data_IF_870005847469
#
_entry.id   IF_870005847469
#
_cell.length_a   1.000
_cell.length_b   1.000
_cell.length_c   1.000
_cell.angle_alpha   90.00
_cell.angle_beta   90.00
_cell.angle_gamma   90.00
#
_symmetry.space_group_name_H-M   'P 1'
#
loop_
_entity.id
_entity.type
_entity.pdbx_description
1 polymer ?
#
# COMPACT_ATOMS: atom_id res chain seq x y z
N UNK A 1 -18.68 -34.52 35.22
CA UNK A 1 -19.28 -33.86 35.53
C UNK A 1 -19.30 -32.49 35.61
N UNK A 2 -20.29 -31.65 34.63
CA UNK A 2 -20.67 -30.16 34.44
C UNK A 2 -19.37 -29.52 34.85
N UNK A 3 -19.70 -27.99 34.23
CA UNK A 3 -19.35 -27.28 33.38
C UNK A 3 -19.64 -25.77 34.03
N UNK A 4 -18.53 -24.76 33.90
CA UNK A 4 -18.66 -23.23 34.30
C UNK A 4 -18.21 -22.34 33.17
N UNK A 5 -19.13 -21.36 33.22
CA UNK A 5 -19.79 -20.70 31.95
C UNK A 5 -18.58 -19.68 31.43
N UNK A 6 -19.14 -19.47 29.79
CA UNK A 6 -18.85 -17.78 29.52
C UNK A 6 -18.63 -16.25 30.22
N UNK A 7 -18.49 -15.87 29.46
CA UNK A 7 -17.83 -14.61 29.64
C UNK A 7 -17.94 -14.13 28.16
N UNK A 8 -18.83 -13.05 28.23
CA UNK A 8 -19.21 -12.34 27.11
C UNK A 8 -18.28 -11.25 26.90
N UNK A 9 -17.31 -10.50 26.37
CA UNK A 9 -16.72 -9.25 26.18
C UNK A 9 -17.71 -8.29 25.17
N UNK A 10 -18.24 -7.34 25.83
CA UNK A 10 -19.28 -6.55 25.44
C UNK A 10 -18.10 -4.74 24.63
N UNK A 11 -17.78 -4.82 23.34
CA UNK A 11 -16.96 -3.74 22.83
C UNK A 11 -17.36 -2.45 23.35
N UNK A 12 -17.36 -1.60 24.01
CA UNK A 12 -17.95 -0.26 23.76
C UNK A 12 -17.01 0.80 23.44
N UNK A 13 -17.17 1.53 22.38
CA UNK A 13 -16.17 2.67 21.52
C UNK A 13 -16.81 3.79 22.48
N UNK A 14 -15.65 4.56 22.81
CA UNK A 14 -15.42 5.93 22.95
C UNK A 14 -14.97 6.45 22.09
N UNK A 15 -15.94 7.55 21.51
CA UNK A 15 -15.19 8.70 21.41
C UNK A 15 -16.00 9.71 21.83
N UNK A 16 -14.18 10.39 22.00
CA UNK A 16 -14.62 12.38 22.14
C UNK A 16 -15.53 12.60 22.73
N UNK A 17 -15.31 13.85 23.88
CA UNK A 17 -15.52 15.69 23.94
C UNK A 17 -15.53 15.47 25.42
N UNK A 18 -14.81 16.63 25.39
CA UNK A 18 -15.51 17.69 26.54
C UNK A 18 -14.11 18.38 27.56
N UNK A 19 -12.91 19.40 27.09
CA UNK A 19 -12.91 20.10 27.95
C UNK A 19 -13.41 20.20 28.68
N UNK A 20 -12.41 20.65 30.14
CA UNK A 20 -12.83 21.89 31.48
C UNK A 20 -11.69 22.42 31.93
N UNK A 21 -11.07 23.54 32.27
CA UNK A 21 -10.27 24.27 33.22
C UNK A 21 -9.11 24.26 32.76
N UNK A 22 -9.11 25.93 32.27
CA UNK A 22 -8.11 27.22 32.42
C UNK A 22 -8.75 28.23 32.76
N UNK A 23 -8.70 28.63 34.20
CA UNK A 23 -9.13 30.17 34.63
C UNK A 23 -7.81 30.19 35.37
N UNK A 24 -7.74 31.54 34.98
CA UNK A 24 -7.37 33.13 35.92
C UNK A 24 -6.06 33.87 35.90
N UNK A 25 -6.46 35.41 35.09
CA UNK A 25 -6.82 36.06 35.72
C UNK A 25 -6.82 37.46 34.25
N UNK A 26 -7.52 38.32 34.60
CA UNK A 26 -7.98 39.40 33.79
C UNK A 26 -6.45 40.79 34.67
N UNK A 27 -6.15 41.83 33.89
CA UNK A 27 -7.28 42.74 34.06
C UNK A 27 -7.71 43.53 32.62
N UNK A 28 -8.59 44.62 33.17
CA UNK A 28 -9.36 45.27 31.98
C UNK A 28 -8.61 46.71 31.34
N UNK A 29 -8.75 47.13 30.36
CA UNK A 29 -8.35 48.60 29.67
C UNK A 29 -9.00 48.16 28.13
N UNK A 30 -10.02 49.66 28.40
CA UNK A 30 -10.94 49.72 26.65
C UNK A 30 -10.79 50.69 26.17
N UNK A 31 -10.33 50.68 24.74
CA UNK A 31 -11.10 51.71 23.81
C UNK A 31 -11.98 50.82 22.42
N UNK A 32 -12.50 51.68 22.14
CA UNK A 32 -13.58 51.12 20.58
C UNK A 32 -12.69 51.26 19.67
N UNK A 33 -13.21 50.65 18.38
CA UNK A 33 -12.85 50.75 17.13
C UNK A 33 -13.76 50.32 15.96
N UNK A 34 -14.92 50.33 15.96
CA UNK A 34 -15.35 49.88 14.61
C UNK A 34 -14.91 49.19 13.87
N UNK A 35 -15.26 48.15 13.16
CA UNK A 35 -15.35 47.86 11.62
C UNK A 35 -16.69 47.06 11.11
N UNK A 36 -17.32 47.47 10.25
CA UNK A 36 -18.54 46.98 9.73
C UNK A 36 -17.94 45.42 9.27
N UNK A 37 -18.93 44.65 9.27
CA UNK A 37 -18.69 43.29 8.30
C UNK A 37 -18.63 43.11 7.34
N UNK A 38 -17.29 43.34 6.29
CA UNK A 38 -17.27 42.73 4.71
C UNK A 38 -18.10 41.29 4.73
N UNK A 39 -19.09 41.86 4.07
CA UNK A 39 -19.91 40.48 3.33
C UNK A 39 -19.38 39.60 2.47
N UNK A 40 -18.43 38.76 3.51
CA UNK A 40 -18.15 37.41 2.83
C UNK A 40 -19.49 36.50 2.68
N UNK A 41 -19.57 35.98 1.26
CA UNK A 41 -20.91 35.64 1.04
C UNK A 41 -20.60 34.43 0.84
N UNK A 42 -20.71 33.37 2.13
CA UNK A 42 -20.63 32.27 2.64
C UNK A 42 -21.31 31.28 1.43
N UNK A 43 -20.80 29.90 0.70
CA UNK A 43 -21.51 29.47 -0.16
C UNK A 43 -22.58 28.69 0.79
N UNK A 44 -23.13 28.77 1.57
CA UNK A 44 -24.55 27.98 2.03
C UNK A 44 -25.90 28.24 2.05
N UNK A 45 -25.84 27.19 1.00
CA UNK A 45 -26.84 26.97 1.12
C UNK A 45 -27.17 25.58 -0.27
N UNK A 46 -25.72 25.28 -0.69
CA UNK A 46 -26.35 24.01 -1.78
C UNK A 46 -26.72 22.89 -0.68
N UNK A 47 -26.03 22.38 0.22
CA UNK A 47 -26.38 21.03 1.14
C UNK A 47 -27.77 21.44 1.66
N UNK A 48 -28.00 22.76 2.20
CA UNK A 48 -29.93 22.59 2.58
C UNK A 48 -30.63 22.74 1.03
N UNK A 49 -30.44 23.11 0.30
CA UNK A 49 -30.57 22.90 -0.79
C UNK A 49 -31.15 21.11 -1.52
N UNK A 50 -29.88 20.48 -1.43
CA UNK A 50 -29.54 19.25 -1.72
C UNK A 50 -30.91 18.35 -0.23
N UNK A 51 -30.60 19.03 0.92
CA UNK A 51 -31.49 17.93 1.40
C UNK A 51 -32.92 18.52 1.55
N UNK A 52 -33.38 19.62 0.96
CA UNK A 52 -34.77 19.88 0.46
C UNK A 52 -35.13 19.03 -0.90
N UNK A 53 -34.22 18.58 -1.88
CA UNK A 53 -34.20 17.79 -2.87
C UNK A 53 -34.22 16.39 -2.67
N UNK A 54 -33.65 15.65 -1.57
CA UNK A 54 -33.25 14.38 -0.83
C UNK A 54 -34.59 14.25 0.01
N UNK A 55 -35.39 15.20 0.68
CA UNK A 55 -36.59 15.10 1.49
C UNK A 55 -37.87 14.97 0.67
N UNK A 56 -37.39 15.47 -0.71
CA UNK A 56 -38.52 15.49 -1.56
C UNK A 56 -39.05 14.13 -2.16
N UNK A 57 -37.34 13.42 -2.54
CA UNK A 57 -37.36 12.75 -3.07
C UNK A 57 -37.84 11.55 -2.24
N UNK A 58 -37.11 11.28 -1.17
CA UNK A 58 -38.14 10.46 0.60
C UNK A 58 -39.22 10.24 -0.04
N UNK A 59 -39.98 12.25 0.23
CA UNK A 59 -41.60 11.70 -0.33
C UNK A 59 -41.70 10.73 -1.50
N UNK A 60 -41.61 11.18 -2.53
CA UNK A 60 -42.05 10.72 -3.45
C UNK A 60 -41.85 9.45 -3.74
N UNK A 61 -40.51 8.84 -2.83
CA UNK A 61 -40.35 7.55 -3.45
C UNK A 61 -41.07 6.50 -2.08
N UNK A 62 -41.36 7.15 -0.51
CA UNK A 62 -42.15 6.62 -0.15
C UNK A 62 -43.90 6.45 -0.65
N UNK A 63 -44.43 7.85 -1.33
CA UNK A 63 -45.63 7.61 -2.03
C UNK A 63 -45.97 6.63 -3.51
N UNK A 64 -45.00 6.09 -3.65
CA UNK A 64 -44.20 5.46 -4.78
C UNK A 64 -44.32 4.21 -4.65
N UNK A 65 -44.11 3.70 -3.25
CA UNK A 65 -43.55 2.53 -2.98
C UNK A 65 -45.47 2.00 -1.85
N UNK A 66 -46.17 3.06 -1.64
CA UNK A 66 -47.42 3.18 -1.13
C UNK A 66 -48.83 2.84 -2.14
N UNK A 67 -48.22 3.64 -3.65
CA UNK A 67 -49.03 2.95 -4.78
C UNK A 67 -48.47 1.95 -5.43
N UNK A 68 -47.09 1.67 -5.12
CA UNK A 68 -47.21 0.02 -5.77
C UNK A 68 -47.89 -1.00 -4.42
N UNK A 69 -47.68 -0.92 -3.72
CA UNK A 69 -48.44 -1.45 -2.40
C UNK A 69 -50.05 -1.57 -2.27
N UNK A 70 -50.41 -0.85 -3.11
CA UNK A 70 -52.29 -0.46 -3.68
C UNK A 70 -52.49 -0.17 -4.64
N UNK A 71 -51.69 -0.68 -5.74
CA UNK A 71 -51.80 -1.34 -6.79
C UNK A 71 -52.52 -2.64 -6.65
N UNK A 72 -53.41 -3.07 -6.90
CA UNK A 72 -54.03 -4.42 -7.24
C UNK A 72 -53.23 -5.33 -7.86
N UNK A 73 -52.39 -5.83 -6.65
CA UNK A 73 -51.65 -7.10 -7.40
C UNK A 73 -53.02 -8.01 -8.49
N UNK A 74 -52.44 -7.88 -9.18
CA UNK A 74 -53.40 -8.67 -10.39
C UNK A 74 -52.79 -10.06 -10.14
N UNK A 75 -54.12 -10.61 -9.42
CA UNK A 75 -53.92 -11.96 -8.90
C UNK A 75 -53.05 -12.83 -9.51
N UNK A 76 -52.15 -12.93 -9.70
CA UNK A 76 -50.89 -14.20 -10.12
C UNK A 76 -51.75 -14.79 -10.09
N UNK A 77 -52.85 -15.82 -10.26
CA UNK A 77 -53.24 -16.90 -10.45
C UNK A 77 -51.89 -18.18 -10.96
N UNK A 78 -50.93 -18.38 -10.16
CA UNK A 78 -50.34 -19.57 -9.97
C UNK A 78 -51.10 -20.20 -10.44
N UNK A 79 -51.35 -20.44 -11.76
CA UNK A 79 -52.61 -21.44 -12.21
C UNK A 79 -52.45 -22.79 -11.43
N UNK A 80 -53.74 -22.91 -10.49
CA UNK A 80 -53.35 -24.20 -9.55
C UNK A 80 -53.96 -25.17 -10.40
N UNK A 81 -54.60 -24.79 -11.82
CA UNK A 81 -54.71 -25.75 -12.56
C UNK A 81 -53.79 -27.04 -13.19
N UNK A 82 -52.74 -26.83 -13.69
CA UNK A 82 -51.77 -27.79 -14.58
C UNK A 82 -50.83 -28.17 -13.09
N UNK A 83 -50.33 -27.78 -12.19
CA UNK A 83 -49.91 -28.54 -10.89
C UNK A 83 -51.07 -29.67 -10.19
N UNK A 84 -52.11 -29.06 -10.07
CA UNK A 84 -53.25 -30.07 -9.30
C UNK A 84 -53.08 -31.13 -10.36
N UNK A 85 -53.57 -30.82 -11.74
CA UNK A 85 -53.50 -31.75 -12.70
C UNK A 85 -52.41 -32.70 -12.77
N UNK A 86 -51.14 -32.56 -12.31
CA UNK A 86 -50.01 -33.03 -12.55
C UNK A 86 -50.07 -34.13 -11.21
N UNK A 87 -50.84 -33.57 -10.15
CA UNK A 87 -50.73 -34.15 -8.80
C UNK A 87 -52.14 -35.69 -8.68
N UNK A 88 -53.12 -34.79 -9.24
CA UNK A 88 -54.01 -35.66 -9.77
C UNK A 88 -53.87 -37.11 -10.78
N UNK A 89 -53.39 -36.38 -11.86
CA UNK A 89 -53.00 -37.98 -12.44
C UNK A 89 -51.98 -38.93 -11.57
N UNK A 90 -50.78 -38.02 -11.27
CA UNK A 90 -49.95 -38.93 -10.35
C UNK A 90 -50.54 -40.05 -9.13
N UNK A 91 -51.67 -39.25 -8.65
CA UNK A 91 -52.63 -39.81 -7.55
C UNK A 91 -53.89 -41.19 -8.71
N UNK A 92 -54.04 -40.78 -9.61
CA UNK A 92 -54.53 -41.63 -10.60
C UNK A 92 -53.99 -43.08 -10.98
N UNK A 93 -52.58 -42.75 -11.47
CA UNK A 93 -51.27 -43.53 -11.30
C UNK A 93 -51.33 -44.74 -10.19
N UNK A 94 -51.08 -44.28 -9.12
CA UNK A 94 -51.38 -44.84 -7.98
C UNK A 94 -52.21 -45.56 -7.35
N UNK A 95 -53.52 -45.20 -7.76
CA UNK A 95 -55.03 -45.80 -8.00
C UNK A 95 -55.21 -46.90 -8.76
N UNK A 96 -54.43 -46.60 -10.03
CA UNK A 96 -54.70 -48.04 -11.23
C UNK A 96 -53.22 -48.64 -10.92
N UNK A 97 -52.03 -48.80 -10.24
CA UNK A 97 -51.63 -49.93 -9.58
C UNK A 97 -52.35 -50.51 -8.22
N UNK A 98 -52.70 -49.83 -7.81
CA UNK A 98 -53.53 -50.25 -6.61
C UNK A 98 -54.70 -51.38 -7.28
N UNK A 99 -54.90 -50.90 -8.18
CA UNK A 99 -56.54 -51.79 -8.58
C UNK A 99 -55.95 -52.73 -9.87
N UNK A 100 -54.93 -52.88 -10.02
CA UNK A 100 -54.09 -53.58 -10.70
C UNK A 100 -53.73 -54.99 -9.95
N UNK A 101 -53.30 -54.65 -8.93
CA UNK A 101 -53.01 -55.58 -7.88
C UNK A 101 -53.86 -56.30 -7.29
N UNK A 102 -54.90 -55.46 -6.49
CA UNK A 102 -56.64 -56.05 -6.64
C UNK A 102 -56.60 -57.03 -8.02
N UNK A 103 -56.49 -56.83 -8.87
CA UNK A 103 -57.30 -57.73 -10.23
C UNK A 103 -56.39 -58.90 -9.97
N UNK A 104 -55.04 -58.65 -9.72
CA UNK A 104 -54.04 -60.00 -9.45
C UNK A 104 -54.67 -61.17 -8.47
N UNK A 105 -55.12 -60.13 -7.20
CA UNK A 105 -55.54 -60.31 -6.07
C UNK A 105 -56.97 -61.40 -6.52
N UNK A 106 -57.66 -60.92 -7.37
CA UNK A 106 -58.91 -61.78 -7.22
C UNK A 106 -59.18 -62.11 -8.60
N UNK A 107 -58.17 -63.24 -9.11
CA UNK A 107 -57.79 -64.10 -10.83
C UNK A 107 -59.02 -65.47 -10.24
N UNK A 108 -59.11 -66.01 -9.20
CA UNK A 108 -60.36 -66.89 -8.87
C UNK A 108 -61.72 -66.67 -8.69
N UNK A 109 -62.44 -65.55 -8.52
CA UNK A 109 -63.85 -65.27 -8.45
C UNK A 109 -64.24 -64.40 -10.03
N UNK A 110 -64.76 -65.41 -10.99
CA UNK A 110 -65.37 -64.35 -11.83
C UNK A 110 -66.21 -63.20 -11.74
N UNK A 111 -66.89 -62.75 -10.55
CA UNK A 111 -67.58 -61.78 -10.88
C UNK A 111 -66.98 -60.78 -10.13
N UNK A 112 -66.27 -61.16 -8.87
CA UNK A 112 -65.26 -60.01 -8.17
C UNK A 112 -63.90 -59.43 -9.15
N UNK A 113 -63.97 -60.53 -9.88
CA UNK A 113 -63.22 -60.19 -11.12
C UNK A 113 -63.51 -59.06 -11.98
N UNK A 114 -64.63 -59.23 -12.89
CA UNK A 114 -65.22 -58.37 -13.64
C UNK A 114 -65.86 -57.17 -12.78
N UNK A 115 -65.64 -56.85 -11.39
CA UNK A 115 -66.11 -55.61 -10.62
C UNK A 115 -64.64 -54.93 -10.28
N UNK A 116 -63.27 -55.65 -10.47
CA UNK A 116 -62.42 -55.36 -10.33
C UNK A 116 -61.73 -54.32 -11.74
N UNK A 117 -62.04 -55.50 -12.77
CA UNK A 117 -61.61 -55.16 -13.98
C UNK A 117 -62.17 -53.69 -14.39
N UNK A 118 -63.79 -54.20 -14.09
CA UNK A 118 -64.01 -52.54 -14.34
C UNK A 118 -64.02 -51.06 -13.59
N UNK A 119 -63.24 -51.55 -12.32
CA UNK A 119 -62.77 -50.25 -11.67
C UNK A 119 -61.43 -49.89 -12.67
N UNK A 120 -60.63 -50.91 -12.48
CA UNK A 120 -59.19 -50.60 -13.24
C UNK A 120 -59.31 -49.49 -14.33
N UNK A 121 -60.83 -49.79 -15.31
CA UNK A 121 -60.69 -49.68 -16.47
C UNK A 121 -61.32 -48.24 -15.97
N UNK A 122 -62.15 -47.90 -15.42
CA UNK A 122 -62.41 -46.18 -15.19
C UNK A 122 -61.73 -45.63 -14.58
N UNK A 123 -60.34 -46.00 -13.41
CA UNK A 123 -59.53 -45.20 -13.09
C UNK A 123 -58.41 -45.24 -14.74
N UNK A 124 -58.66 -46.06 -15.51
CA UNK A 124 -57.32 -45.91 -16.59
C UNK A 124 -58.32 -44.71 -17.45
N UNK A 125 -59.37 -45.07 -18.05
CA UNK A 125 -59.92 -43.41 -18.78
C UNK A 125 -60.28 -42.37 -18.01
N UNK A 126 -60.19 -42.19 -16.69
CA UNK A 126 -60.06 -40.67 -15.78
C UNK A 126 -58.51 -40.27 -16.70
N UNK A 127 -57.74 -41.10 -16.32
CA UNK A 127 -56.22 -40.92 -16.40
C UNK A 127 -55.88 -40.93 -17.67
N UNK A 128 -56.87 -41.08 -18.66
CA UNK A 128 -56.13 -40.50 -20.35
C UNK A 128 -56.91 -39.56 -19.94
N UNK A 129 -58.52 -39.25 -19.64
CA UNK A 129 -58.65 -37.69 -19.99
C UNK A 129 -57.89 -36.67 -19.41
N UNK A 130 -57.67 -37.14 -18.45
CA UNK A 130 -56.80 -35.87 -17.68
C UNK A 130 -55.41 -35.82 -18.01
N UNK A 131 -54.93 -37.17 -18.61
CA UNK A 131 -53.40 -36.60 -19.84
C UNK A 131 -53.68 -36.13 -21.26
N UNK A 132 -54.91 -36.04 -21.54
CA UNK A 132 -55.57 -35.55 -22.64
C UNK A 132 -55.74 -33.98 -22.63
N UNK A 133 -56.22 -33.51 -21.19
CA UNK A 133 -56.12 -32.41 -20.97
C UNK A 133 -55.04 -31.80 -20.85
N UNK A 134 -53.80 -32.46 -20.21
CA UNK A 134 -52.84 -31.47 -20.45
C UNK A 134 -51.61 -31.70 -21.48
N UNK A 135 -51.94 -32.48 -22.57
CA UNK A 135 -51.60 -33.02 -23.52
C UNK A 135 -51.95 -32.17 -24.70
N UNK A 136 -53.16 -31.01 -24.24
CA UNK A 136 -53.42 -30.05 -25.06
C UNK A 136 -52.10 -29.29 -25.38
N UNK A 137 -51.46 -28.87 -26.74
CA UNK A 137 -49.97 -29.02 -27.02
C UNK A 137 -49.61 -27.41 -26.64
N UNK A 138 -50.54 -26.59 -27.34
CA UNK A 138 -50.53 -25.63 -26.82
C UNK A 138 -49.99 -25.03 -25.78
N UNK A 139 -50.53 -25.48 -24.41
CA UNK A 139 -50.48 -24.98 -23.24
C UNK A 139 -49.15 -25.52 -22.65
N UNK A 140 -48.81 -26.73 -22.86
CA UNK A 140 -47.79 -27.32 -22.62
C UNK A 140 -46.59 -26.38 -23.12
N UNK A 141 -46.32 -26.40 -24.21
CA UNK A 141 -45.40 -25.49 -24.94
C UNK A 141 -45.23 -24.16 -24.29
N UNK A 142 -46.08 -23.04 -23.82
CA UNK A 142 -46.10 -22.19 -23.26
C UNK A 142 -45.90 -22.74 -21.80
N UNK A 143 -45.93 -23.81 -21.01
CA UNK A 143 -45.38 -23.83 -20.13
C UNK A 143 -43.99 -23.95 -19.84
N UNK A 144 -43.60 -25.30 -20.95
CA UNK A 144 -41.69 -25.25 -21.27
C UNK A 144 -40.87 -24.02 -21.61
N UNK A 145 -41.80 -22.98 -22.38
CA UNK A 145 -40.88 -21.62 -22.85
C UNK A 145 -41.05 -20.84 -21.57
N UNK A 146 -41.97 -20.88 -20.78
CA UNK A 146 -41.96 -20.06 -19.52
C UNK A 146 -40.83 -20.54 -18.64
N UNK A 147 -40.65 -21.72 -18.83
CA UNK A 147 -39.62 -22.75 -17.50
C UNK A 147 -38.60 -22.77 -18.10
N UNK A 148 -38.17 -22.62 -19.53
CA UNK A 148 -36.81 -22.44 -20.41
C UNK A 148 -36.34 -20.47 -19.70
N UNK A 149 -37.62 -19.76 -19.93
CA UNK A 149 -37.15 -18.37 -19.89
C UNK A 149 -37.01 -18.24 -18.38
N UNK A 150 -37.03 -18.80 -17.14
CA UNK A 150 -36.82 -18.44 -15.84
C UNK A 150 -35.58 -19.47 -15.73
N UNK A 151 -35.28 -20.51 -16.78
CA UNK A 151 -33.90 -21.37 -16.10
C UNK A 151 -32.94 -20.08 -16.78
N UNK A 152 -33.18 -19.74 -18.13
CA UNK A 152 -32.13 -18.83 -19.00
C UNK A 152 -32.46 -17.85 -18.11
N UNK A 153 -33.21 -17.10 -17.16
CA UNK A 153 -33.10 -15.47 -16.23
C UNK A 153 -32.09 -16.32 -15.08
N UNK A 154 -31.97 -17.57 -14.27
CA UNK A 154 -31.83 -17.69 -13.20
C UNK A 154 -29.75 -18.35 -13.71
N UNK A 155 -29.96 -18.70 -14.62
CA UNK A 155 -28.66 -19.23 -15.30
C UNK A 155 -27.69 -17.28 -15.57
N UNK A 156 -28.36 -16.91 -16.14
CA UNK A 156 -27.82 -14.84 -16.46
C UNK A 156 -27.68 -13.97 -14.68
N UNK A 157 -28.64 -14.68 -14.05
CA UNK A 157 -28.37 -13.84 -12.58
C UNK A 157 -27.30 -14.48 -11.67
N UNK A 158 -26.78 -15.54 -11.99
CA UNK A 158 -25.85 -16.49 -11.38
C UNK A 158 -24.55 -16.21 -12.02
N UNK A 159 -24.49 -16.05 -13.25
CA UNK A 159 -23.18 -15.62 -14.38
C UNK A 159 -23.13 -14.32 -14.07
N UNK A 160 -24.25 -13.17 -13.41
CA UNK A 160 -24.06 -11.78 -12.94
C UNK A 160 -23.29 -12.01 -11.59
N UNK A 161 -23.58 -12.56 -11.11
CA UNK A 161 -23.07 -12.60 -9.37
C UNK A 161 -22.17 -13.45 -8.88
N UNK A 162 -21.39 -14.31 -10.01
CA UNK A 162 -19.92 -14.34 -10.14
C UNK A 162 -19.01 -13.77 -10.79
N UNK A 163 -19.45 -13.26 -11.45
CA UNK A 163 -18.75 -12.24 -12.51
C UNK A 163 -18.48 -10.61 -11.48
N UNK A 164 -19.67 -9.95 -10.16
CA UNK A 164 -19.31 -9.42 -9.38
C UNK A 164 -18.61 -9.77 -8.44
N UNK A 165 -18.64 -10.90 -8.03
CA UNK A 165 -17.77 -11.43 -6.79
C UNK A 165 -16.18 -11.56 -7.15
N UNK A 166 -16.22 -11.84 -9.07
CA UNK A 166 -14.58 -11.71 -9.34
C UNK A 166 -14.34 -10.30 -9.11
N UNK A 167 -14.95 -9.64 -9.61
CA UNK A 167 -14.45 -7.79 -9.59
C UNK A 167 -14.39 -7.40 -8.14
N UNK A 168 -15.24 -7.97 -7.45
CA UNK A 168 -14.64 -7.74 -5.36
C UNK A 168 -13.77 -7.94 -5.54
N UNK A 169 -13.32 -9.20 -5.31
CA UNK A 169 -11.95 -10.02 -5.26
C UNK A 169 -11.11 -9.35 -5.76
N UNK A 170 -11.29 -9.02 -7.04
CA UNK A 170 -9.67 -8.02 -7.93
C UNK A 170 -9.79 -6.64 -6.98
N UNK A 171 -10.98 -6.35 -6.59
CA UNK A 171 -10.73 -4.69 -5.72
C UNK A 171 -10.06 -5.02 -4.48
N UNK A 172 -10.53 -5.94 -3.81
CA UNK A 172 -10.18 -6.29 -2.52
C UNK A 172 -8.52 -6.57 -2.36
N UNK A 173 -8.18 -7.13 -3.51
CA UNK A 173 -6.76 -7.57 -4.20
C UNK A 173 -5.93 -6.08 -4.46
N UNK A 174 -6.59 -5.29 -5.21
CA UNK A 174 -6.16 -4.00 -6.05
C UNK A 174 -6.02 -3.00 -4.66
N UNK A 175 -6.88 -3.08 -2.85
CA UNK A 175 -6.65 -1.78 -2.03
C UNK A 175 -5.46 -3.29 -1.33
N UNK A 176 -5.47 -4.18 -1.08
CA UNK A 176 -4.80 -4.97 -0.34
C UNK A 176 -3.11 -4.75 -1.14
N UNK A 177 -3.17 -5.17 -2.33
CA UNK A 177 -1.80 -4.05 -3.01
C UNK A 177 -1.11 -2.97 -2.45
N UNK A 178 -2.04 -1.86 -2.44
CA UNK A 178 -1.96 -0.45 -1.75
C UNK A 178 -1.65 -0.77 -0.52
N UNK A 179 -2.43 -1.25 0.33
CA UNK A 179 -2.34 -1.21 1.56
C UNK A 179 -0.96 -1.69 1.87
N UNK A 180 -0.73 -2.88 1.23
CA UNK A 180 1.05 -3.41 1.69
C UNK A 180 2.27 -2.95 0.63
N UNK A 181 1.50 -1.72 -0.25
CA UNK A 181 2.57 -0.38 -0.60
C UNK A 181 2.90 0.30 0.59
N UNK A 182 1.40 0.84 0.84
CA UNK A 182 2.02 1.69 2.14
C UNK A 182 2.53 1.17 3.66
N UNK A 183 2.32 -0.38 4.05
CA UNK A 183 2.48 -0.61 5.11
C UNK A 183 4.36 -0.65 4.76
N UNK A 184 4.51 -1.38 3.63
CA UNK A 184 6.02 -1.26 3.28
C UNK A 184 6.78 0.51 3.44
N UNK A 185 6.44 1.14 2.36
CA UNK A 185 7.12 3.02 2.89
C UNK A 185 7.08 2.89 4.29
N UNK A 186 6.00 2.70 5.24
CA UNK A 186 6.12 3.02 6.38
C UNK A 186 6.74 2.47 7.53
N UNK A 187 7.11 0.98 6.81
CA UNK A 187 8.31 0.32 7.55
C UNK A 187 9.85 0.85 7.15
N UNK A 188 9.93 1.29 5.58
CA UNK A 188 11.32 1.99 5.24
C UNK A 188 11.16 3.19 6.07
N UNK A 189 10.12 3.77 6.23
CA UNK A 189 10.04 5.57 7.22
C UNK A 189 10.49 5.32 8.54
N UNK A 190 10.14 4.18 9.18
CA UNK A 190 10.25 3.68 10.62
C UNK A 190 11.70 3.21 10.79
N UNK A 191 12.52 2.25 9.74
CA UNK A 191 13.60 1.87 9.87
C UNK A 191 14.55 3.01 9.50
N UNK A 192 14.57 3.98 8.76
CA UNK A 192 15.37 5.00 8.31
C UNK A 192 15.41 5.90 9.90
N UNK A 193 14.42 6.08 10.73
CA UNK A 193 14.71 7.24 11.40
C UNK A 193 14.53 6.64 12.70
N UNK A 194 14.78 4.93 12.88
CA UNK A 194 15.39 4.14 13.97
C UNK A 194 16.57 4.04 13.76
N UNK A 195 17.66 4.12 12.43
CA UNK A 195 18.88 3.95 11.93
C UNK A 195 19.13 5.48 12.58
N UNK A 196 18.59 6.61 12.41
CA UNK A 196 18.83 7.67 12.73
C UNK A 196 19.54 7.83 14.24
N UNK A 197 18.39 7.32 15.06
CA UNK A 197 18.58 7.34 16.82
C UNK A 197 19.40 6.49 16.81
N UNK A 198 19.86 5.70 16.32
CA UNK A 198 21.40 4.60 16.66
C UNK A 198 22.34 5.39 16.12
N UNK A 199 22.22 5.71 15.09
CA UNK A 199 23.84 6.88 14.63
C UNK A 199 23.80 7.86 16.08
N UNK A 200 22.93 8.50 16.39
CA UNK A 200 22.74 9.72 17.44
C UNK A 200 23.29 8.90 18.77
N UNK A 201 22.72 7.98 19.25
CA UNK A 201 23.36 6.80 20.68
C UNK A 201 24.80 6.73 20.45
N UNK A 202 25.24 6.26 19.36
CA UNK A 202 26.23 5.98 18.80
C UNK A 202 27.09 7.20 19.15
N UNK A 203 27.28 8.45 18.32
CA UNK A 203 27.45 9.55 18.54
C UNK A 203 28.04 9.92 20.26
N UNK A 204 26.93 10.23 20.89
CA UNK A 204 26.85 10.20 22.12
C UNK A 204 27.43 9.15 22.99
N UNK A 205 27.50 7.97 22.60
CA UNK A 205 28.34 6.85 23.09
C UNK A 205 29.93 7.37 22.96
N UNK A 206 30.06 7.76 22.14
CA UNK A 206 31.59 8.05 21.50
C UNK A 206 32.28 9.32 22.44
N UNK A 207 31.19 10.57 22.28
CA UNK A 207 31.28 11.86 22.96
C UNK A 207 31.23 11.52 24.77
N UNK A 208 30.86 10.51 25.26
CA UNK A 208 30.62 10.19 26.40
C UNK A 208 32.32 9.56 27.13
N UNK A 209 32.62 8.84 26.02
CA UNK A 209 34.17 8.54 26.27
C UNK A 209 35.36 9.09 26.16
N UNK A 210 35.22 10.60 25.51
CA UNK A 210 35.97 11.07 24.93
C UNK A 210 35.57 12.07 26.46
N UNK A 211 34.31 12.50 26.77
CA UNK A 211 34.54 13.31 27.71
C UNK A 211 35.34 12.79 29.26
N UNK A 212 34.45 11.02 29.38
CA UNK A 212 35.73 10.79 30.18
C UNK A 212 37.04 10.60 30.63
N UNK A 213 38.11 10.74 29.14
CA UNK A 213 39.19 10.70 28.97
C UNK A 213 39.62 12.23 29.60
N UNK A 214 39.03 13.16 29.11
CA UNK A 214 39.14 14.65 29.21
C UNK A 214 39.01 15.02 30.59
N UNK A 215 38.36 14.36 31.36
CA UNK A 215 37.56 14.65 32.62
C UNK A 215 38.96 14.21 33.53
N UNK A 216 39.67 12.88 33.35
CA UNK A 216 41.19 11.54 33.68
C UNK A 216 42.17 12.85 33.79
N UNK A 217 42.17 13.33 32.07
CA UNK A 217 43.30 14.51 32.32
C UNK A 217 43.22 15.28 33.17
N UNK A 218 41.74 16.56 33.47
CA UNK A 218 41.74 17.54 33.93
C UNK A 218 41.83 16.99 35.84
N UNK A 219 41.68 16.03 35.72
CA UNK A 219 42.08 15.42 37.19
C UNK A 219 43.75 14.85 37.89
N UNK A 220 44.44 14.57 36.86
CA UNK A 220 45.77 14.65 36.83
C UNK A 220 46.25 16.28 37.07
N UNK A 221 45.80 17.33 35.83
CA UNK A 221 46.41 18.54 35.99
C UNK A 221 45.70 18.76 37.82
N UNK A 222 44.48 18.70 38.43
CA UNK A 222 44.39 19.01 39.32
C UNK A 222 44.90 18.68 40.34
N UNK A 223 45.86 17.23 40.64
CA UNK A 223 46.16 16.71 41.31
C UNK A 223 48.34 16.75 41.20
N UNK A 224 48.64 17.30 40.01
CA UNK A 224 49.61 18.23 39.65
C UNK A 224 50.03 19.66 40.40
N UNK A 225 48.52 20.47 40.51
CA UNK A 225 48.74 21.61 41.29
C UNK A 225 48.48 21.43 42.47
N UNK A 226 48.31 20.37 43.52
CA UNK A 226 48.16 20.04 44.10
C UNK A 226 49.46 19.68 45.13
N UNK A 227 49.91 19.10 44.12
CA UNK A 227 51.33 18.49 44.52
C UNK A 227 52.31 19.88 44.62
N UNK A 228 52.23 20.63 43.87
CA UNK A 228 53.18 21.91 43.54
C UNK A 228 52.76 23.01 44.93
N UNK A 229 51.54 23.11 45.19
CA UNK A 229 51.26 23.54 46.62
C UNK A 229 51.62 23.04 48.04
N UNK A 230 51.59 21.63 48.15
CA UNK A 230 52.23 20.93 48.96
C UNK A 230 54.13 21.42 48.84
N UNK A 231 54.52 21.04 47.95
CA UNK A 231 55.62 21.64 48.38
C UNK A 231 56.28 23.05 48.67
N UNK A 232 55.09 24.07 48.20
CA UNK A 232 55.18 25.26 48.29
C UNK A 232 55.45 25.50 49.91
N UNK A 233 53.79 24.63 50.43
CA UNK A 233 54.04 24.36 52.00
C UNK A 233 54.91 24.19 52.93
N UNK A 234 55.48 22.83 52.27
CA UNK A 234 56.78 22.05 52.95
C UNK A 234 57.72 23.32 53.50
N UNK A 235 58.34 23.87 52.03
CA UNK A 235 58.89 25.02 52.03
C UNK A 235 58.71 26.08 52.79
N UNK A 236 57.87 26.65 53.01
CA UNK A 236 57.30 27.94 53.90
C UNK A 236 57.08 27.39 55.46
N UNK A 237 56.82 26.00 55.65
CA UNK A 237 57.01 25.51 57.23
C UNK A 237 58.63 25.57 57.54
N UNK A 238 59.30 24.95 56.70
CA UNK A 238 60.61 24.82 56.42
C UNK A 238 61.57 25.93 56.85
N UNK A 239 61.18 27.22 56.53
CA UNK A 239 61.67 28.49 56.32
C UNK A 239 61.03 29.20 57.54
N UNK A 240 59.86 29.20 58.36
CA UNK A 240 59.39 29.15 59.49
C UNK A 240 60.40 28.86 60.70
N UNK A 241 60.69 27.42 60.26
CA UNK A 241 61.42 26.84 61.56
C UNK A 241 62.48 27.39 61.66
N UNK A 242 63.27 27.29 60.43
CA UNK A 242 64.51 28.02 60.26
C UNK A 242 64.37 29.40 61.10
N UNK A 243 63.55 30.31 60.76
CA UNK A 243 63.70 31.58 61.60
C UNK A 243 63.47 31.70 63.27
N UNK A 244 62.73 30.24 63.30
CA UNK A 244 62.82 30.09 65.26
C UNK A 244 64.36 29.30 65.54
N UNK A 245 65.25 29.37 64.76
CA UNK A 245 66.43 28.57 65.27
C UNK A 245 66.17 26.93 65.52
N UNK A 246 64.99 26.40 65.18
CA UNK A 246 64.79 24.34 65.23
C UNK A 246 64.99 24.39 63.33
N UNK A 247 66.26 23.79 63.43
CA UNK A 247 66.43 22.49 62.35
C UNK A 247 65.68 21.65 62.35
N UNK A 248 64.85 21.03 60.95
CA UNK A 248 64.40 20.08 60.89
C UNK A 248 65.50 18.92 60.18
N UNK A 249 64.83 17.85 60.91
CA UNK A 249 65.87 16.46 60.06
C UNK A 249 66.25 16.46 58.30
N UNK A 250 67.46 15.99 58.27
CA UNK A 250 67.60 16.29 56.79
C UNK A 250 67.17 15.18 56.29
N UNK A 251 67.46 14.20 56.75
CA UNK A 251 66.65 12.31 56.71
C UNK A 251 64.73 12.63 55.84
N UNK A 252 64.38 13.38 57.00
CA UNK A 252 63.12 13.53 56.72
C UNK A 252 62.18 14.44 54.76
N UNK A 253 63.11 15.35 54.77
CA UNK A 253 63.18 16.34 54.16
C UNK A 253 63.64 15.32 52.75
N UNK A 254 64.58 14.77 52.64
CA UNK A 254 64.80 13.76 51.59
C UNK A 254 63.80 12.80 51.49
N UNK A 255 63.24 11.86 52.42
CA UNK A 255 61.69 11.02 52.27
C UNK A 255 60.80 11.83 51.37
N UNK A 256 60.66 13.20 52.13
CA UNK A 256 59.46 13.86 51.31
C UNK A 256 59.69 14.34 50.13
N UNK A 257 60.38 14.87 49.75
CA UNK A 257 61.43 14.45 48.19
C UNK A 257 60.91 13.76 47.15
N UNK A 258 62.03 12.54 47.73
CA UNK A 258 61.56 11.39 47.46
C UNK A 258 60.44 10.72 46.84
N UNK A 259 59.69 10.93 47.97
CA UNK A 259 58.06 10.95 47.74
C UNK A 259 56.97 11.65 46.83
N UNK A 260 57.59 13.22 46.79
CA UNK A 260 56.49 14.19 45.72
C UNK A 260 57.59 13.53 44.46
N UNK A 261 58.58 13.21 44.44
CA UNK A 261 59.31 13.03 42.90
C UNK A 261 58.75 11.65 42.28
N UNK A 262 58.62 10.73 43.27
CA UNK A 262 57.74 9.54 42.22
C UNK A 262 56.15 9.93 42.13
N UNK A 263 55.64 10.73 43.28
CA UNK A 263 53.76 10.87 42.77
C UNK A 263 53.90 12.02 41.34
N UNK A 264 55.00 12.78 41.26
CA UNK A 264 55.44 13.93 40.26
C UNK A 264 55.33 12.34 38.43
N UNK A 265 56.23 11.35 39.05
CA UNK A 265 56.54 10.77 38.21
C UNK A 265 55.35 10.04 37.28
N UNK A 266 54.66 9.13 38.45
CA UNK A 266 53.40 8.31 38.45
C UNK A 266 52.27 9.24 37.14
N UNK A 267 52.67 11.60 37.92
CA UNK A 267 51.27 11.88 36.90
C UNK A 267 51.58 12.11 35.93
N UNK A 268 52.88 12.57 35.26
CA UNK A 268 53.62 12.21 33.72
C UNK A 268 53.43 11.51 33.08
N UNK A 269 53.30 10.03 33.67
CA UNK A 269 53.37 8.92 33.02
C UNK A 269 51.53 9.01 32.74
N UNK A 270 50.40 9.12 33.78
CA UNK A 270 49.52 9.35 33.75
C UNK A 270 48.89 10.18 32.13
N UNK A 271 49.51 11.47 32.70
CA UNK A 271 49.34 12.74 31.40
C UNK A 271 49.49 12.09 30.29
N UNK A 272 50.72 11.24 29.91
CA UNK A 272 51.01 10.93 28.71
C UNK A 272 49.78 9.48 27.86
N UNK A 273 49.66 8.48 29.11
CA UNK A 273 48.42 7.66 28.48
C UNK A 273 47.43 8.45 28.21
N UNK A 274 46.92 9.61 28.80
CA UNK A 274 45.51 9.82 28.64
C UNK A 274 45.37 10.62 27.33
N UNK A 275 46.50 11.54 27.60
CA UNK A 275 46.74 12.58 25.96
C UNK A 275 47.16 11.21 24.63
N UNK A 276 47.43 9.83 24.84
CA UNK A 276 48.14 8.92 23.68
C UNK A 276 46.38 8.64 23.79
N UNK A 277 45.56 8.40 24.56
CA UNK A 277 43.92 8.07 24.54
C UNK A 277 42.77 8.85 23.63
N UNK A 278 43.48 10.21 24.48
CA UNK A 278 42.64 10.96 23.53
C UNK A 278 42.89 11.08 22.10
N UNK A 279 44.00 11.39 21.23
CA UNK A 279 44.77 11.26 20.46
C UNK A 279 44.35 10.30 19.27
N UNK A 280 44.45 8.78 20.17
CA UNK A 280 44.04 8.22 19.09
C UNK A 280 42.18 8.00 19.27
N UNK A 281 41.49 8.38 20.20
CA UNK A 281 39.74 8.29 20.27
C UNK A 281 39.69 9.50 18.85
N UNK A 282 39.92 10.41 18.60
CA UNK A 282 39.83 11.68 17.55
C UNK A 282 40.36 10.99 16.44
N UNK A 283 41.21 10.27 16.26
CA UNK A 283 41.88 9.60 14.59
C UNK A 283 40.78 8.76 14.49
N UNK A 284 40.59 7.91 15.57
CA UNK A 284 39.18 7.31 15.14
C UNK A 284 38.16 7.46 14.17
N UNK A 285 37.40 8.61 15.25
CA UNK A 285 36.29 9.26 14.80
C UNK A 285 36.69 10.28 13.62
N UNK A 286 37.65 10.49 13.52
CA UNK A 286 37.98 11.28 12.41
C UNK A 286 37.96 10.60 10.82
N UNK A 287 38.71 9.26 10.79
CA UNK A 287 38.66 8.36 10.02
C UNK A 287 37.09 7.64 10.06
N UNK A 288 36.20 7.71 10.80
CA UNK A 288 34.91 6.76 10.29
C UNK A 288 34.17 8.04 9.45
N UNK A 289 34.35 9.43 10.19
CA UNK A 289 33.59 10.56 9.16
C UNK A 289 34.10 10.96 8.11
N UNK A 290 35.81 10.60 7.64
CA UNK A 290 36.52 10.59 6.56
C UNK A 290 35.86 9.33 5.70
N UNK A 291 35.66 8.27 6.24
CA UNK A 291 35.14 6.99 5.78
C UNK A 291 33.35 7.20 5.53
N UNK A 292 32.87 8.00 5.99
CA UNK A 292 31.68 8.01 5.96
C UNK A 292 31.46 9.08 4.73
N UNK A 293 31.96 10.39 4.62
CA UNK A 293 32.28 11.04 3.49
C UNK A 293 32.84 10.40 2.28
N UNK A 294 33.62 9.33 1.95
CA UNK A 294 33.81 8.63 0.88
C UNK A 294 32.58 7.63 0.04
N UNK A 295 32.02 7.17 0.86
CA UNK A 295 31.18 6.05 1.06
C UNK A 295 29.55 7.02 0.63
N UNK A 296 29.61 8.51 0.84
CA UNK A 296 28.42 9.51 -0.06
C UNK A 296 29.12 10.17 -0.86
N UNK A 297 30.16 10.57 -1.14
CA UNK A 297 30.57 10.50 -2.61
C UNK A 297 30.14 9.17 -3.57
N UNK A 298 30.97 8.40 -3.13
CA UNK A 298 30.35 7.00 -3.97
C UNK A 298 28.93 6.85 -4.91
N UNK A 299 28.39 7.37 -3.70
CA UNK A 299 26.76 6.78 -3.83
C UNK A 299 26.22 7.96 -4.45
N UNK A 300 26.83 9.23 -4.40
CA UNK A 300 26.40 10.36 -5.54
C UNK A 300 27.10 10.42 -6.68
N UNK A 301 27.74 9.48 -6.77
CA UNK A 301 28.63 9.46 -8.02
C UNK A 301 28.06 8.05 -9.04
N UNK A 302 27.59 6.93 -8.09
CA UNK A 302 26.82 6.38 -8.55
C UNK A 302 25.68 6.58 -9.32
N UNK A 303 24.86 7.42 -8.91
CA UNK A 303 23.58 7.61 -8.98
C UNK A 303 23.71 8.95 -10.10
N UNK A 304 24.74 9.44 -9.75
CA UNK A 304 25.09 10.53 -11.36
C UNK A 304 24.87 9.49 -12.51
N UNK A 305 26.29 8.81 -12.12
CA UNK A 305 26.33 7.80 -13.47
C UNK A 305 24.88 7.01 -14.18
N UNK A 306 24.00 6.88 -13.12
CA UNK A 306 22.87 5.43 -13.12
C UNK A 306 21.90 6.96 -13.73
N UNK A 307 21.87 8.08 -13.45
CA UNK A 307 20.96 8.90 -14.11
C UNK A 307 21.01 9.71 -15.50
N UNK A 308 23.08 9.65 -15.99
CA UNK A 308 23.44 9.71 -17.03
C UNK A 308 23.00 8.71 -18.09
N UNK A 309 23.09 7.52 -17.41
CA UNK A 309 22.66 5.98 -18.37
C UNK A 309 21.32 5.83 -18.35
N UNK A 310 20.43 6.60 -17.65
CA UNK A 310 19.13 6.96 -18.21
C UNK A 310 18.63 7.64 -18.92
N UNK A 311 19.21 8.91 -18.74
CA UNK A 311 19.17 9.99 -19.86
C UNK A 311 19.46 9.23 -21.31
N UNK A 312 20.54 8.61 -21.11
CA UNK A 312 21.38 8.04 -22.53
C UNK A 312 20.26 7.15 -23.10
N UNK A 313 19.55 5.66 -22.20
CA UNK A 313 18.37 5.06 -23.11
C UNK A 313 17.34 6.17 -22.93
N UNK A 314 16.97 6.94 -22.60
CA UNK A 314 15.82 7.72 -22.66
C UNK A 314 16.10 8.22 -24.30
N UNK A 315 17.25 8.93 -24.06
CA UNK A 315 17.45 9.62 -25.55
C UNK A 315 17.22 8.71 -26.89
N UNK A 316 18.13 7.47 -26.30
CA UNK A 316 17.92 6.28 -27.62
C UNK A 316 16.60 5.72 -27.23
N UNK A 317 16.10 5.66 -27.01
CA UNK A 317 14.55 5.26 -26.96
C UNK A 317 13.91 6.21 -27.87
N UNK A 318 14.06 7.86 -27.63
CA UNK A 318 13.36 8.84 -28.41
C UNK A 318 14.12 8.35 -29.99
N UNK A 319 15.02 8.33 -30.54
CA UNK A 319 15.75 8.40 -31.75
C UNK A 319 15.71 7.28 -31.90
N UNK A 320 15.33 6.16 -31.80
CA UNK A 320 15.52 4.57 -32.64
C UNK A 320 14.07 4.18 -32.15
N UNK A 321 13.65 4.59 -31.14
CA UNK A 321 12.27 3.71 -30.69
C UNK A 321 12.71 2.78 -29.70
N UNK A 322 11.68 1.80 -28.89
CA UNK A 322 11.88 1.03 -27.99
C UNK A 322 12.86 -0.37 -28.54
N UNK A 323 13.36 -0.92 -27.87
CA UNK A 323 14.03 -2.03 -28.66
C UNK A 323 13.17 -3.09 -29.01
N UNK A 324 13.34 -3.65 -30.63
CA UNK A 324 12.17 -4.28 -31.22
C UNK A 324 12.16 -5.51 -30.64
N UNK A 325 12.69 -6.00 -29.25
CA UNK A 325 12.52 -7.35 -28.62
C UNK A 325 11.12 -7.24 -27.68
N UNK A 326 10.86 -6.04 -27.30
CA UNK A 326 10.04 -5.43 -26.19
C UNK A 326 8.65 -5.18 -27.04
N UNK A 327 8.56 -5.24 -28.12
CA UNK A 327 7.16 -5.41 -29.17
C UNK A 327 6.73 -6.17 -29.61
N UNK A 328 5.31 -6.80 -29.12
CA UNK A 328 4.46 -7.64 -29.49
C UNK A 328 4.89 -7.81 -31.23
N UNK A 329 4.95 -9.30 -31.38
CA UNK A 329 5.43 -10.20 -32.68
C UNK A 329 3.90 -9.58 -33.40
N UNK A 330 2.52 -8.87 -33.23
CA UNK A 330 1.54 -8.64 -34.11
C UNK A 330 1.82 -7.11 -34.25
N UNK A 331 2.85 -6.38 -33.80
CA UNK A 331 3.09 -4.82 -33.42
C UNK A 331 2.54 -4.54 -34.78
N UNK A 332 1.29 -3.56 -35.87
CA UNK A 332 1.14 -2.88 -36.90
C UNK A 332 2.55 -2.25 -37.83
N UNK A 333 3.04 -1.57 -36.67
CA UNK A 333 4.24 -1.03 -37.04
C UNK A 333 5.45 -1.86 -37.39
N UNK A 334 5.47 -2.98 -37.39
CA UNK A 334 6.43 -4.04 -37.71
C UNK A 334 6.99 -3.91 -39.30
N UNK A 335 6.22 -3.81 -40.50
CA UNK A 335 6.28 -3.72 -41.82
C UNK A 335 7.63 -2.52 -42.27
N UNK A 336 7.18 -0.99 -41.05
CA UNK A 336 7.86 -0.03 -41.24
C UNK A 336 9.21 -0.18 -40.66
N UNK A 337 9.23 -0.61 -39.27
CA UNK A 337 10.52 -1.07 -39.15
C UNK A 337 11.26 -2.18 -39.75
N UNK A 338 11.23 -3.08 -40.61
CA UNK A 338 11.69 -3.91 -41.56
C UNK A 338 11.72 -2.91 -42.80
N UNK A 339 11.10 -2.21 -43.27
CA UNK A 339 11.70 -1.49 -44.29
C UNK A 339 12.89 -0.35 -43.61
N UNK A 340 12.98 -0.01 -42.77
CA UNK A 340 14.09 1.11 -42.33
C UNK A 340 15.32 0.80 -41.91
N UNK A 341 15.02 -0.86 -41.13
CA UNK A 341 16.06 -2.04 -40.89
C UNK A 341 16.66 -2.53 -41.89
N UNK A 342 16.29 -2.19 -43.31
CA UNK A 342 15.96 -3.52 -44.65
C UNK A 342 17.91 -3.46 -44.08
N UNK A 343 19.07 -2.24 -44.15
CA UNK A 343 20.00 -2.33 -44.74
C UNK A 343 20.97 -3.23 -43.71
N UNK A 344 20.35 -3.77 -42.61
CA UNK A 344 21.19 -4.29 -41.60
C UNK A 344 20.82 -6.06 -41.91
N UNK A 345 20.05 -6.35 -42.63
CA UNK A 345 19.43 -7.48 -43.18
C UNK A 345 20.25 -7.99 -44.52
N UNK A 346 20.43 -7.02 -45.10
CA UNK A 346 20.83 -7.25 -46.87
C UNK A 346 21.88 -5.66 -47.53
N UNK A 347 22.86 -6.62 -47.69
CA UNK A 347 24.12 -5.47 -48.21
C UNK A 347 23.77 -5.24 -49.27
N UNK A 348 22.64 -5.51 -50.59
CA UNK A 348 22.33 -4.64 -51.74
C UNK A 348 21.51 -3.62 -51.34
N UNK A 349 20.45 -3.62 -50.11
CA UNK A 349 19.43 -2.46 -49.69
C UNK A 349 20.47 -1.49 -48.71
N UNK A 350 21.60 -2.19 -48.34
CA UNK A 350 22.76 -0.72 -48.17
C UNK A 350 23.40 -0.15 -48.51
N UNK A 351 23.72 -0.61 -49.82
CA UNK A 351 24.64 -0.53 -51.19
C UNK A 351 23.67 0.98 -51.91
N UNK A 352 22.35 0.34 -51.80
CA UNK A 352 21.32 0.98 -52.51
C UNK A 352 21.41 2.57 -52.05
N UNK A 353 20.69 2.10 -50.86
CA UNK A 353 20.25 3.77 -49.46
C UNK A 353 21.88 4.22 -49.61
N UNK A 354 23.01 3.91 -49.60
CA UNK A 354 23.79 4.48 -49.57
C UNK A 354 23.78 5.19 -50.92
N UNK A 355 23.98 4.89 -52.13
CA UNK A 355 23.94 5.37 -53.31
C UNK A 355 23.25 6.68 -53.20
N UNK A 356 21.86 5.94 -52.91
CA UNK A 356 20.75 7.35 -52.63
C UNK A 356 21.22 8.60 -52.27
N UNK A 357 21.75 8.79 -50.89
CA UNK A 357 22.29 9.40 -49.95
C UNK A 357 23.51 10.29 -50.77
N UNK A 358 24.35 9.41 -51.53
CA UNK A 358 25.61 10.09 -51.65
C UNK A 358 25.11 11.25 -52.79
N UNK A 359 23.96 11.56 -53.55
CA UNK A 359 23.93 12.53 -54.45
C UNK A 359 23.68 13.76 -53.44
N UNK A 360 23.44 14.00 -52.23
CA UNK A 360 23.33 14.97 -51.32
C UNK A 360 25.21 15.16 -50.87
N UNK A 361 25.84 14.44 -51.26
CA UNK A 361 27.36 15.29 -50.77
C UNK A 361 28.32 16.04 -51.42
N UNK A 362 27.81 17.04 -50.89
CA UNK A 362 28.70 18.30 -51.87
C UNK A 362 29.74 18.54 -51.26
N UNK A 363 30.88 19.20 -51.67
CA UNK A 363 31.96 20.00 -51.19
C UNK A 363 32.05 20.70 -50.59
N UNK A 364 32.79 20.96 -49.50
CA UNK A 364 32.83 21.51 -48.12
C UNK A 364 32.70 23.08 -48.62
N UNK A 365 33.26 23.53 -49.79
CA UNK A 365 33.07 24.90 -50.02
C UNK A 365 31.85 25.52 -50.75
N UNK A 366 31.11 24.16 -50.66
CA UNK A 366 29.85 24.25 -51.35
C UNK A 366 28.44 25.23 -50.56
N UNK A 367 27.71 26.17 -50.97
CA UNK A 367 27.54 27.35 -50.27
C UNK A 367 25.96 26.48 -49.66
N UNK A 368 25.53 25.49 -50.14
CA UNK A 368 24.53 24.49 -49.85
C UNK A 368 24.61 23.75 -48.98
N UNK A 369 26.34 23.40 -49.07
CA UNK A 369 26.52 22.83 -47.91
C UNK A 369 26.45 22.42 -46.36
N UNK A 370 25.52 21.85 -45.39
CA UNK A 370 25.70 22.02 -43.87
C UNK A 370 26.52 20.68 -43.81
N UNK A 371 27.19 21.04 -42.44
CA UNK A 371 27.64 20.18 -41.50
C UNK A 371 27.10 19.01 -40.39
N UNK A 372 27.44 17.92 -40.26
CA UNK A 372 26.75 16.70 -39.68
C UNK A 372 27.03 17.63 -38.46
N UNK A 373 25.89 17.62 -37.49
CA UNK A 373 25.59 18.09 -36.30
C UNK A 373 26.45 17.25 -35.51
N UNK A 374 26.86 18.34 -34.76
CA UNK A 374 27.92 17.86 -33.16
C UNK A 374 27.22 16.63 -31.96
N UNK A 375 26.28 16.66 -32.36
CA UNK A 375 25.28 15.97 -30.99
C UNK A 375 23.92 15.74 -31.93
N UNK A 376 23.08 15.14 -31.30
CA UNK A 376 21.73 14.40 -31.70
C UNK A 376 21.01 15.36 -31.92
N UNK A 377 20.14 15.85 -32.31
CA UNK A 377 19.23 16.53 -32.72
C UNK A 377 17.76 15.94 -32.20
N UNK A 378 17.52 16.63 -31.09
CA UNK A 378 16.10 15.88 -29.76
C UNK A 378 15.19 16.13 -30.69
N UNK A 379 13.83 15.45 -31.13
CA UNK A 379 12.65 16.02 -31.19
C UNK A 379 12.10 16.92 -29.67
N UNK A 380 11.26 18.29 -30.33
CA UNK A 380 10.52 18.90 -28.89
C UNK A 380 9.55 18.23 -28.26
N UNK A 381 9.34 18.70 -27.14
CA UNK A 381 8.05 18.00 -26.51
C UNK A 381 6.95 17.55 -26.80
N UNK A 382 6.04 16.95 -26.81
CA UNK A 382 4.69 17.24 -27.80
C UNK A 382 3.50 17.97 -27.18
N UNK A 383 3.18 18.74 -28.37
CA UNK A 383 2.40 19.59 -28.08
C UNK A 383 0.99 19.65 -27.33
N UNK A 384 0.73 18.18 -27.24
CA UNK A 384 -0.89 18.35 -26.61
C UNK A 384 -0.68 16.32 -26.26
N UNK A 385 -1.28 16.55 -25.27
CA UNK A 385 -1.49 15.11 -24.56
C UNK A 385 -1.91 13.76 -25.75
N UNK A 386 -2.91 14.07 -26.68
CA UNK A 386 -3.22 13.24 -27.82
C UNK A 386 -1.70 12.38 -28.69
N UNK A 387 -0.77 13.44 -28.48
CA UNK A 387 -0.02 13.58 -29.57
C UNK A 387 1.08 12.57 -28.84
N UNK A 388 1.32 13.04 -27.19
CA UNK A 388 1.64 12.22 -26.42
C UNK A 388 1.22 10.82 -26.10
N UNK A 389 -0.32 10.18 -26.42
CA UNK A 389 -0.65 9.29 -26.77
C UNK A 389 -0.30 8.22 -27.41
N UNK A 390 -0.12 9.02 -29.05
CA UNK A 390 0.19 8.53 -30.28
C UNK A 390 1.57 7.91 -30.58
N UNK A 391 2.66 7.57 -29.48
CA UNK A 391 4.34 7.13 -29.54
C UNK A 391 4.41 6.14 -28.81
#
# INVERSE_FOLDING_TARGET
PEPGPNQHHEYTDFSERGALLANARFPPQAKNRDRSPETRTQPEDETAVQRRRDLQWIGRFLQGRDRAARAPRAQHSGAPGPRAALHRAARLVSRLAEACEALRDTAGDECAWADSYSTALGVKTELQDELDRLRLGERLHSWKAKLSRVAKRRARLLRARKLHQLDEKLREEQIADKEAAIDKWRMQRVQQVEERKKERELKLAADAVLCEVRKKQADVKRMQDILRSLEKLRRLRKEAALRKGITTEQQCDEAFSSGLEHLRCVMKKRTVVYSAEEKALMVMLEGEQEEERRREQEKRLKKERERHLQRKRRVRAMLFGGNPSDLPADSLLQPFTEYYTQAERSLHALLQIRREWDVFVVPADHPDGSAVPPSWILPDDPSDQAWASAV
#
